data_IF_729294282192
#
_entry.id   IF_729294282192
#
_cell.length_a   1.000
_cell.length_b   1.000
_cell.length_c   1.000
_cell.angle_alpha   90.00
_cell.angle_beta   90.00
_cell.angle_gamma   90.00
#
_symmetry.space_group_name_H-M   'P 1'
#
loop_
_entity.id
_entity.type
_entity.pdbx_description
1 polymer ?
#
# COMPACT_ATOMS: atom_id res chain seq x y z
N UNK A 1 38.39 -71.17 45.66
CA UNK A 1 37.48 -71.13 45.41
C UNK A 1 36.64 -69.88 45.37
N UNK A 2 36.16 -69.74 44.10
CA UNK A 2 34.77 -68.46 43.73
C UNK A 2 34.85 -67.38 44.14
N UNK A 3 34.72 -66.44 43.58
CA UNK A 3 33.88 -66.37 41.51
C UNK A 3 34.00 -64.59 41.42
N UNK A 4 34.59 -64.10 41.00
CA UNK A 4 33.72 -64.04 39.59
C UNK A 4 32.32 -62.38 39.71
N UNK A 5 32.84 -61.43 38.46
CA UNK A 5 31.91 -60.81 38.34
C UNK A 5 32.22 -59.51 37.61
N UNK A 6 32.41 -58.93 36.74
CA UNK A 6 32.54 -57.55 35.66
C UNK A 6 30.72 -57.16 35.51
N UNK A 7 30.27 -56.14 35.73
CA UNK A 7 28.74 -55.84 35.36
C UNK A 7 29.32 -54.36 35.86
N UNK A 8 29.26 -53.37 34.70
CA UNK A 8 28.28 -53.04 33.70
C UNK A 8 27.60 -51.65 34.34
N UNK A 9 28.03 -50.44 33.89
CA UNK A 9 26.83 -49.59 34.67
C UNK A 9 25.40 -49.13 33.45
N UNK A 10 24.35 -48.91 34.27
CA UNK A 10 23.52 -48.37 34.16
C UNK A 10 23.16 -47.52 33.84
N UNK A 11 22.64 -46.82 32.30
CA UNK A 11 22.67 -45.46 32.06
C UNK A 11 20.78 -45.60 31.93
N UNK A 12 20.40 -44.64 32.33
CA UNK A 12 19.32 -43.69 32.08
C UNK A 12 17.81 -43.67 32.99
N UNK A 13 16.96 -43.50 33.29
CA UNK A 13 16.48 -42.21 32.36
C UNK A 13 16.06 -41.27 32.75
N UNK A 14 16.43 -40.25 31.75
CA UNK A 14 15.79 -38.75 31.93
C UNK A 14 14.21 -38.56 31.68
N UNK A 15 13.92 -38.77 32.85
CA UNK A 15 11.93 -39.14 33.21
C UNK A 15 11.64 -37.79 33.57
N UNK A 16 12.28 -37.47 34.83
CA UNK A 16 11.75 -36.32 35.53
C UNK A 16 11.97 -34.56 35.14
N UNK A 17 12.44 -34.20 33.88
CA UNK A 17 12.42 -33.30 33.39
C UNK A 17 11.07 -33.13 32.39
N UNK A 18 10.16 -33.71 31.58
CA UNK A 18 9.78 -33.28 30.83
C UNK A 18 8.46 -32.75 31.24
N UNK A 19 7.42 -33.35 32.40
CA UNK A 19 6.85 -32.75 33.26
C UNK A 19 7.00 -31.19 33.73
N UNK A 20 7.67 -30.71 33.90
CA UNK A 20 7.98 -29.54 34.39
C UNK A 20 8.57 -28.86 33.29
N UNK A 21 9.47 -29.18 32.24
CA UNK A 21 9.50 -28.61 30.72
C UNK A 21 8.03 -28.25 30.40
N UNK A 22 7.14 -29.25 30.28
CA UNK A 22 5.83 -29.20 29.87
C UNK A 22 4.71 -28.11 30.32
N UNK A 23 4.75 -28.57 31.72
CA UNK A 23 4.01 -26.89 32.62
C UNK A 23 4.22 -25.58 32.44
N UNK A 24 6.04 -25.23 32.29
CA UNK A 24 6.43 -24.44 31.93
C UNK A 24 6.13 -23.65 30.80
N UNK A 25 6.36 -24.83 29.53
CA UNK A 25 5.97 -24.07 28.46
C UNK A 25 4.88 -23.63 28.23
N UNK A 26 3.80 -24.20 28.93
CA UNK A 26 2.25 -23.88 28.76
C UNK A 26 2.20 -22.46 29.67
N UNK A 27 2.60 -22.27 30.41
CA UNK A 27 2.76 -20.69 31.21
C UNK A 27 3.30 -20.00 30.26
N UNK A 28 4.23 -20.49 29.67
CA UNK A 28 4.75 -19.29 28.93
C UNK A 28 4.30 -18.92 27.85
N UNK A 29 3.68 -19.87 27.22
CA UNK A 29 2.95 -19.81 25.82
C UNK A 29 1.73 -19.02 26.49
N UNK A 30 0.91 -19.53 27.11
CA UNK A 30 -0.36 -19.00 27.99
C UNK A 30 -0.37 -17.16 28.40
N UNK A 31 1.09 -17.04 29.12
CA UNK A 31 1.40 -15.46 29.13
C UNK A 31 1.69 -14.93 27.93
N UNK A 32 2.43 -15.09 26.86
CA UNK A 32 2.39 -14.68 25.77
C UNK A 32 0.95 -14.16 25.49
N UNK A 33 0.77 -15.32 25.18
CA UNK A 33 -0.79 -14.90 24.71
C UNK A 33 -1.74 -13.60 25.33
N UNK A 34 -1.50 -13.84 26.58
CA UNK A 34 -2.02 -12.98 27.40
C UNK A 34 -1.40 -11.31 27.15
N UNK A 35 -0.17 -11.68 27.05
CA UNK A 35 0.71 -10.30 26.74
C UNK A 35 1.04 -9.38 25.68
N UNK A 36 0.09 -10.52 24.38
CA UNK A 36 -0.58 -10.35 23.29
C UNK A 36 -1.92 -9.75 23.01
N UNK A 37 -2.58 -10.46 23.93
CA UNK A 37 -4.05 -9.76 23.83
C UNK A 37 -3.88 -8.18 24.68
N UNK A 38 -2.98 -8.61 25.61
CA UNK A 38 -3.07 -7.21 26.33
C UNK A 38 -2.67 -5.51 25.53
N UNK A 39 -1.24 -6.62 24.79
CA UNK A 39 -1.26 -5.45 24.14
C UNK A 39 -1.83 -5.19 23.13
N UNK A 40 -2.27 -5.64 22.30
CA UNK A 40 -3.81 -5.53 21.54
C UNK A 40 -4.76 -4.67 21.59
N UNK A 41 -5.54 -4.88 23.33
CA UNK A 41 -6.10 -4.63 24.04
C UNK A 41 -5.55 -2.77 24.89
N UNK A 42 -5.07 -2.80 24.58
CA UNK A 42 -3.64 -1.26 24.90
C UNK A 42 -4.05 -0.83 23.67
N UNK A 43 -3.46 -1.24 22.17
CA UNK A 43 -3.52 -0.35 21.10
C UNK A 43 -5.07 -0.04 20.75
N UNK A 44 -5.65 -0.90 20.87
CA UNK A 44 -7.43 -0.10 20.25
C UNK A 44 -7.71 0.59 21.43
N UNK A 45 -7.41 0.72 22.70
CA UNK A 45 -7.81 1.92 23.60
C UNK A 45 -6.86 2.62 23.43
N UNK A 46 -5.65 2.93 23.03
CA UNK A 46 -4.98 4.21 22.34
C UNK A 46 -6.00 4.28 21.33
N UNK A 47 -6.29 3.99 20.35
CA UNK A 47 -6.95 4.39 19.17
C UNK A 47 -8.05 4.81 19.65
N UNK A 48 -8.61 4.71 20.13
CA UNK A 48 -10.37 5.01 20.74
C UNK A 48 -10.06 6.22 21.91
N UNK A 49 -8.94 6.55 22.56
CA UNK A 49 -9.17 7.66 23.10
C UNK A 49 -7.84 8.62 22.28
N UNK A 50 -7.60 8.74 21.13
CA UNK A 50 -7.41 10.11 20.54
C UNK A 50 -8.68 10.66 19.71
N UNK A 51 -9.78 11.61 20.04
CA UNK A 51 -9.58 12.59 19.64
C UNK A 51 -9.72 12.56 18.26
N UNK A 52 -10.74 12.00 16.84
CA UNK A 52 -10.12 12.02 15.71
C UNK A 52 -11.10 13.43 15.05
N UNK A 53 -9.84 14.23 15.75
CA UNK A 53 -10.05 15.73 14.98
C UNK A 53 -9.21 15.78 13.49
N UNK A 54 -9.14 14.37 13.15
CA UNK A 54 -8.57 13.98 11.57
C UNK A 54 -9.94 13.97 10.39
N UNK A 55 -9.16 14.72 9.76
CA UNK A 55 -10.14 14.50 8.28
C UNK A 55 -10.43 12.65 8.23
N UNK A 56 -12.24 12.73 7.71
CA UNK A 56 -12.55 11.37 7.52
C UNK A 56 -12.04 10.88 6.14
N UNK A 57 -11.94 9.58 6.07
CA UNK A 57 -11.60 9.17 4.63
C UNK A 57 -12.25 8.89 3.16
N UNK A 58 -12.88 9.29 2.32
CA UNK A 58 -13.71 9.26 1.53
C UNK A 58 -14.43 7.52 1.45
N UNK A 59 -15.94 7.59 1.71
CA UNK A 59 -16.24 6.83 1.52
C UNK A 59 -16.89 6.50 0.35
N UNK A 60 -16.26 5.79 -0.58
CA UNK A 60 -16.73 5.79 -2.58
C UNK A 60 -18.25 5.29 -2.56
N UNK A 61 -19.38 5.29 -3.01
CA UNK A 61 -20.58 4.35 -2.95
C UNK A 61 -20.54 3.21 -3.90
N UNK A 62 -21.13 2.28 -3.62
CA UNK A 62 -20.65 0.44 -3.50
C UNK A 62 -20.83 0.36 -5.38
N UNK A 63 -21.37 1.74 -6.18
CA UNK A 63 -21.32 1.64 -7.79
C UNK A 63 -19.93 1.77 -8.00
N UNK A 64 -19.10 2.26 -7.55
CA UNK A 64 -17.55 2.54 -8.02
C UNK A 64 -17.14 1.09 -8.07
N UNK A 65 -17.16 0.22 -9.67
CA UNK A 65 -16.87 -0.96 -9.77
C UNK A 65 -14.91 -0.49 -9.94
N UNK A 66 -14.84 0.12 -10.54
CA UNK A 66 -13.03 1.03 -10.70
C UNK A 66 -12.70 1.20 -9.79
N UNK A 67 -11.15 1.28 -9.35
CA UNK A 67 -10.29 1.95 -8.46
C UNK A 67 -10.19 3.25 -8.85
N UNK A 68 -9.98 3.29 -10.12
CA UNK A 68 -10.34 4.96 -10.83
C UNK A 68 -11.86 5.27 -10.73
N UNK A 69 -13.11 4.84 -10.61
CA UNK A 69 -13.97 6.10 -10.94
C UNK A 69 -14.01 5.98 -8.69
N UNK A 70 -13.72 5.34 -8.21
CA UNK A 70 -14.01 5.97 -6.45
C UNK A 70 -13.24 6.99 -6.05
N UNK A 71 -11.97 7.69 -7.16
CA UNK A 71 -10.89 8.80 -6.61
C UNK A 71 -11.72 9.84 -7.39
N UNK A 72 -12.78 10.02 -8.59
CA UNK A 72 -13.45 11.17 -9.44
C UNK A 72 -13.76 12.76 -8.85
N UNK A 73 -14.62 11.90 -7.36
CA UNK A 73 -15.13 13.06 -6.98
C UNK A 73 -14.25 13.98 -5.61
N UNK A 74 -12.75 12.85 -5.63
CA UNK A 74 -11.90 13.55 -4.77
C UNK A 74 -11.31 14.69 -5.65
N UNK A 75 -10.34 14.38 -6.82
CA UNK A 75 -10.06 15.24 -8.23
C UNK A 75 -10.86 16.15 -8.56
N UNK A 76 -12.22 16.22 -8.79
CA UNK A 76 -12.90 17.36 -9.41
C UNK A 76 -12.73 18.03 -8.02
N UNK A 77 -12.75 17.90 -6.69
CA UNK A 77 -12.33 18.78 -5.56
C UNK A 77 -10.97 19.46 -5.71
N UNK A 78 -9.94 19.06 -5.87
CA UNK A 78 -9.02 19.53 -6.20
C UNK A 78 -8.89 19.95 -7.31
N UNK A 79 -9.51 19.74 -8.92
CA UNK A 79 -9.47 20.82 -9.95
C UNK A 79 -10.54 22.12 -9.51
N UNK A 80 -11.63 21.95 -8.99
CA UNK A 80 -12.29 23.02 -8.22
C UNK A 80 -11.55 23.76 -7.42
N UNK A 81 -10.44 23.33 -6.33
CA UNK A 81 -9.64 23.97 -5.80
C UNK A 81 -8.64 24.89 -6.59
N UNK A 82 -7.52 23.87 -7.45
CA UNK A 82 -7.02 25.06 -8.39
C UNK A 82 -7.42 26.10 -9.44
N UNK A 83 -8.87 25.89 -9.78
CA UNK A 83 -9.72 27.26 -10.84
C UNK A 83 -10.13 27.64 -9.67
N UNK A 84 -10.72 27.96 -8.33
CA UNK A 84 -10.62 28.74 -7.17
C UNK A 84 -9.48 29.79 -7.15
N UNK A 85 -8.35 29.21 -6.77
CA UNK A 85 -7.49 29.69 -6.93
C UNK A 85 -6.69 30.09 -7.92
N UNK A 86 -6.76 30.42 -9.18
CA UNK A 86 -6.72 30.74 -10.30
C UNK A 86 -5.35 29.80 -10.59
N UNK A 87 -4.98 28.80 -9.67
CA UNK A 87 -3.67 27.73 -10.39
C UNK A 87 -3.70 27.56 -11.66
N UNK A 88 -3.35 27.12 -12.46
CA UNK A 88 -2.82 26.45 -13.71
C UNK A 88 -1.95 25.23 -13.91
N UNK A 89 -2.67 23.89 -14.08
CA UNK A 89 -1.69 22.59 -14.29
C UNK A 89 -1.62 22.50 -15.77
N UNK A 90 -0.49 22.41 -15.62
CA UNK A 90 0.38 21.81 -16.83
C UNK A 90 0.28 20.58 -17.10
N UNK A 91 0.31 19.35 -16.34
CA UNK A 91 0.12 17.74 -16.08
C UNK A 91 0.17 17.79 -14.59
N UNK A 92 -0.71 16.77 -15.14
CA UNK A 92 -1.43 15.59 -14.03
C UNK A 92 -1.24 14.36 -14.53
N UNK A 93 -0.41 13.50 -13.45
CA UNK A 93 -0.08 12.19 -13.16
C UNK A 93 -0.42 11.39 -12.44
N UNK A 94 -1.61 10.02 -12.88
CA UNK A 94 -1.89 9.15 -11.53
C UNK A 94 -0.80 8.19 -11.52
N UNK A 95 -0.67 8.12 -10.12
CA UNK A 95 -0.26 6.67 -9.35
C UNK A 95 -1.25 5.95 -8.77
N UNK A 96 -1.97 4.99 -9.04
CA UNK A 96 -2.74 4.09 -8.29
C UNK A 96 -2.01 3.19 -7.26
N UNK A 97 -0.26 3.03 -7.84
CA UNK A 97 0.12 1.68 -6.67
C UNK A 97 1.91 2.84 -6.10
N UNK A 98 1.51 3.85 -4.86
CA UNK A 98 2.53 4.37 -4.61
C UNK A 98 3.24 3.48 -3.62
N UNK A 99 4.52 2.96 -4.39
CA UNK A 99 5.05 2.19 -3.26
C UNK A 99 5.56 2.99 -1.91
N UNK A 100 5.69 4.06 -1.75
CA UNK A 100 6.06 5.30 -0.65
C UNK A 100 5.04 5.21 0.23
N UNK A 101 3.53 4.69 0.14
CA UNK A 101 2.49 5.21 1.12
C UNK A 101 2.27 4.24 2.02
N UNK A 102 2.00 4.64 3.47
CA UNK A 102 1.68 3.85 4.20
C UNK A 102 0.38 2.92 4.03
N UNK A 103 -0.77 3.77 3.52
CA UNK A 103 -1.95 2.53 3.34
C UNK A 103 -1.97 1.87 2.32
N UNK A 104 -0.87 2.06 1.12
CA UNK A 104 -0.97 1.18 0.82
C UNK A 104 0.11 -0.10 0.91
N UNK A 105 1.17 0.20 1.56
CA UNK A 105 2.12 -1.06 2.20
C UNK A 105 1.20 -1.83 2.94
N UNK A 106 0.38 -0.97 4.01
CA UNK A 106 -0.60 -2.02 4.86
C UNK A 106 -1.41 -3.09 4.34
N UNK A 107 -1.74 -2.35 2.85
CA UNK A 107 -2.71 -3.18 2.18
C UNK A 107 -4.05 -3.80 3.16
N UNK A 108 -4.68 -2.36 3.48
CA UNK A 108 -5.46 -2.60 4.08
C UNK A 108 -6.85 -2.90 3.34
N UNK A 109 -7.91 -3.55 3.56
CA UNK A 109 -9.31 -4.58 3.26
C UNK A 109 -10.27 -2.87 2.74
N UNK A 110 -10.12 -3.07 1.00
CA UNK A 110 -11.01 -1.69 1.06
C UNK A 110 -10.68 -0.80 1.02
N UNK A 111 -9.46 -0.54 1.55
CA UNK A 111 -8.67 0.91 1.51
C UNK A 111 -7.83 1.02 0.01
N UNK A 112 -8.21 2.32 -0.79
CA UNK A 112 -7.11 2.61 -1.87
C UNK A 112 -7.00 3.93 -1.92
N UNK A 113 -5.48 4.04 -2.34
CA UNK A 113 -5.01 5.21 -2.44
C UNK A 113 -4.10 5.21 -4.01
N UNK A 114 -4.39 6.71 -4.10
CA UNK A 114 -4.06 7.71 -5.45
C UNK A 114 -2.97 8.32 -5.21
N UNK A 115 -1.81 8.42 -5.33
CA UNK A 115 -0.87 9.90 -5.73
C UNK A 115 -1.10 10.40 -7.28
N UNK A 116 -1.33 11.52 -6.92
CA UNK A 116 -1.40 12.79 -8.33
C UNK A 116 -0.06 13.49 -7.95
N UNK A 117 0.53 13.18 -9.18
CA UNK A 117 1.82 14.49 -9.77
C UNK A 117 1.25 15.67 -10.59
N UNK A 118 1.17 16.70 -9.43
CA UNK A 118 0.71 17.77 -10.50
C UNK A 118 1.79 18.64 -10.70
N UNK A 119 2.27 18.84 -11.97
CA UNK A 119 2.88 20.13 -12.06
C UNK A 119 1.93 21.50 -12.54
N UNK A 120 2.14 22.45 -11.32
CA UNK A 120 1.33 23.24 -11.58
C UNK A 120 1.94 24.77 -11.62
N UNK A 121 1.36 26.18 -12.19
CA UNK A 121 2.07 27.61 -12.26
C UNK A 121 0.89 28.42 -12.10
N UNK A 122 2.05 29.76 -11.00
CA UNK A 122 1.02 30.64 -10.80
C UNK A 122 1.97 31.69 -9.54
N UNK A 123 1.62 32.41 -9.77
CA UNK A 123 1.98 33.52 -8.59
C UNK A 123 2.15 32.69 -7.03
N UNK A 124 3.10 33.16 -6.33
CA UNK A 124 2.38 32.61 -4.98
C UNK A 124 1.25 32.85 -3.90
N UNK A 125 0.90 34.09 -4.37
CA UNK A 125 -0.22 33.84 -4.07
C UNK A 125 -1.82 33.05 -4.24
N UNK A 126 -1.64 32.87 -5.25
CA UNK A 126 -2.85 31.42 -6.33
C UNK A 126 -1.88 30.33 -5.48
N UNK A 127 -0.95 29.98 -5.48
CA UNK A 127 -0.33 28.42 -4.83
C UNK A 127 -0.71 28.83 -3.58
N UNK A 128 -0.42 29.65 -2.44
CA UNK A 128 -0.92 29.76 -1.54
C UNK A 128 -1.92 29.08 -0.79
N UNK A 129 -3.07 29.75 -1.93
CA UNK A 129 -4.61 29.95 -1.73
C UNK A 129 -4.80 28.54 -2.44
N UNK A 130 -4.31 27.86 -3.32
CA UNK A 130 -4.49 26.19 -3.73
C UNK A 130 -4.05 25.54 -2.45
N UNK A 131 -3.27 25.23 -1.92
CA UNK A 131 -2.66 24.72 -0.69
C UNK A 131 -3.22 24.59 0.38
N UNK A 132 -3.99 26.16 0.76
CA UNK A 132 -5.16 26.06 1.93
C UNK A 132 -6.59 25.47 1.27
N UNK A 133 -6.78 25.71 0.10
CA UNK A 133 -8.04 25.14 -0.78
C UNK A 133 -7.79 23.60 -0.01
N UNK A 134 -6.78 22.89 -0.34
CA UNK A 134 -6.44 21.36 -0.28
C UNK A 134 -6.25 21.31 1.09
N UNK A 135 -5.96 21.79 1.94
CA UNK A 135 -5.67 21.79 3.14
C UNK A 135 -7.24 21.68 4.48
N UNK A 136 -8.15 22.50 3.26
CA UNK A 136 -9.23 22.69 4.06
C UNK A 136 -10.69 21.99 3.71
N UNK A 137 -9.91 20.74 2.75
CA UNK A 137 -11.03 19.66 2.48
C UNK A 137 -11.74 19.05 3.44
N UNK A 138 -12.95 18.88 3.28
CA UNK A 138 -13.08 17.38 4.01
C UNK A 138 -12.88 16.76 4.58
N UNK A 139 -12.24 15.66 3.59
CA UNK A 139 -11.63 14.47 3.47
C UNK A 139 -10.21 14.40 3.56
N UNK A 140 -9.60 13.46 4.07
CA UNK A 140 -8.73 12.84 3.53
C UNK A 140 -7.50 13.26 2.74
N UNK A 141 -6.75 14.16 2.16
CA UNK A 141 -5.56 14.22 1.16
C UNK A 141 -4.51 14.64 2.07
N UNK A 142 -3.70 13.69 1.81
CA UNK A 142 -1.81 13.90 2.34
C UNK A 142 -1.15 14.51 1.00
N UNK A 143 -0.65 15.78 1.51
CA UNK A 143 0.48 16.26 0.63
C UNK A 143 1.87 15.99 1.14
N UNK A 144 2.63 15.03 0.11
CA UNK A 144 3.44 14.04 0.57
C UNK A 144 4.63 14.76 0.22
N UNK A 145 4.68 15.68 -0.92
CA UNK A 145 5.90 16.74 -1.43
C UNK A 145 5.66 17.83 -2.27
N UNK A 146 6.51 18.46 -1.64
CA UNK A 146 6.12 20.00 -2.50
C UNK A 146 7.06 20.72 -2.72
N UNK A 147 7.65 20.65 -4.13
CA UNK A 147 8.80 21.81 -4.97
C UNK A 147 8.64 22.78 -5.52
N UNK A 148 9.14 23.81 -5.44
CA UNK A 148 8.61 25.42 -5.69
C UNK A 148 9.84 25.80 -6.78
N UNK A 149 9.79 26.31 -7.79
CA UNK A 149 10.75 26.77 -8.63
C UNK A 149 10.44 28.11 -8.82
N UNK A 150 11.17 29.07 -9.41
CA UNK A 150 10.90 29.98 -9.89
C UNK A 150 11.25 30.19 -11.50
N UNK A 151 10.18 30.71 -12.13
CA UNK A 151 10.39 30.33 -13.52
C UNK A 151 11.61 31.37 -13.95
N UNK A 152 12.49 30.63 -14.71
CA UNK A 152 14.10 31.71 -14.77
C UNK A 152 13.43 32.84 -15.67
N UNK A 153 12.14 32.63 -16.84
CA UNK A 153 12.13 34.09 -17.83
C UNK A 153 11.45 35.10 -16.79
N UNK A 154 10.38 34.85 -16.17
CA UNK A 154 9.70 35.54 -15.15
C UNK A 154 9.51 35.24 -13.59
N UNK A 155 10.37 35.61 -12.99
CA UNK A 155 10.42 35.24 -11.69
C UNK A 155 9.04 35.44 -10.85
N UNK A 156 8.18 36.86 -11.41
CA UNK A 156 6.78 36.72 -11.00
C UNK A 156 6.10 35.36 -10.63
N UNK A 157 6.03 34.30 -11.95
CA UNK A 157 5.43 32.92 -11.54
C UNK A 157 6.01 32.25 -11.31
N UNK A 158 6.07 31.67 -10.38
CA UNK A 158 6.23 30.17 -9.94
C UNK A 158 5.61 28.90 -10.72
N UNK A 159 6.55 27.50 -10.88
CA UNK A 159 6.56 25.94 -11.18
C UNK A 159 6.37 25.69 -10.22
N UNK A 160 5.33 24.69 -9.29
CA UNK A 160 5.20 23.92 -8.39
C UNK A 160 5.05 22.44 -8.73
N UNK A 161 5.75 21.84 -8.51
CA UNK A 161 5.46 19.98 -8.57
C UNK A 161 4.85 19.35 -6.97
N UNK A 162 3.65 19.18 -7.48
CA UNK A 162 3.35 18.89 -5.83
C UNK A 162 2.83 17.26 -6.34
N UNK A 163 2.78 16.32 -5.29
CA UNK A 163 2.69 15.09 -4.60
C UNK A 163 1.34 15.05 -3.90
N UNK A 164 0.20 15.15 -3.96
CA UNK A 164 -0.79 14.46 -3.60
C UNK A 164 -1.66 13.26 -3.61
N UNK A 165 -1.56 12.89 -2.30
CA UNK A 165 -2.05 11.42 -1.96
C UNK A 165 -4.10 11.81 -1.57
N UNK A 166 -4.89 11.03 -2.44
CA UNK A 166 -5.75 10.48 -2.00
C UNK A 166 -6.15 9.29 -1.62
N UNK A 167 -7.29 9.44 -0.29
CA UNK A 167 -7.79 8.06 -0.19
C UNK A 167 -8.90 7.60 -0.27
N UNK A 168 -9.52 6.55 -0.40
CA UNK A 168 -10.66 5.90 -0.82
C UNK A 168 -11.25 5.16 0.13
N UNK A 169 -12.40 4.71 0.44
CA UNK A 169 -12.53 3.23 1.23
C UNK A 169 -13.47 2.68 0.08
N UNK A 170 -13.77 1.20 -0.10
CA UNK A 170 -14.79 0.94 -1.01
C UNK A 170 -15.32 -0.43 -0.32
N UNK A 171 -16.36 -0.38 -0.19
CA UNK A 171 -17.42 -1.63 0.31
C UNK A 171 -16.96 -2.88 0.56
N UNK A 172 -16.38 -3.10 -0.56
CA UNK A 172 -15.54 -4.38 -1.50
C UNK A 172 -14.14 -4.86 -0.30
N UNK A 173 -14.28 -5.67 0.17
CA UNK A 173 -13.35 -6.51 0.99
C UNK A 173 -12.09 -7.11 0.19
N UNK A 174 -12.34 -6.92 -1.08
CA UNK A 174 -11.81 -7.37 -1.96
C UNK A 174 -10.34 -6.94 -1.57
N UNK A 175 -8.88 -8.17 -1.47
CA UNK A 175 -7.81 -7.51 -1.60
C UNK A 175 -6.82 -6.83 -3.18
N UNK A 176 -6.49 -5.85 -2.93
CA UNK A 176 -6.05 -5.10 -4.40
C UNK A 176 -5.25 -6.32 -4.81
N UNK A 177 -5.89 -6.50 -6.35
CA UNK A 177 -5.06 -7.44 -7.27
C UNK A 177 -3.81 -7.68 -7.17
N UNK A 178 -2.82 -8.70 -7.02
CA UNK A 178 -1.67 -8.67 -7.19
C UNK A 178 -1.30 -7.79 -8.63
N UNK A 179 -0.06 -7.28 -8.50
CA UNK A 179 0.96 -6.34 -9.59
C UNK A 179 0.85 -7.75 -10.28
N UNK A 180 0.05 -8.27 -12.01
CA UNK A 180 0.56 -8.68 -13.20
C UNK A 180 1.93 -7.90 -13.42
N UNK A 181 2.81 -9.41 -12.90
CA UNK A 181 4.71 -9.04 -12.83
C UNK A 181 4.14 -9.01 -14.77
N UNK A 182 4.46 -7.52 -15.05
CA UNK A 182 5.02 -7.30 -16.46
C UNK A 182 6.33 -8.27 -16.65
N UNK A 183 5.84 -9.57 -17.51
CA UNK A 183 6.68 -10.32 -18.00
C UNK A 183 7.99 -9.15 -18.76
N UNK A 184 8.55 -8.74 -18.23
CA UNK A 184 10.17 -8.52 -19.12
C UNK A 184 10.54 -9.66 -19.80
N UNK A 185 9.60 -10.17 -20.57
CA UNK A 185 10.40 -10.78 -21.75
C UNK A 185 12.01 -10.89 -22.02
N UNK A 186 12.68 -10.80 -21.90
CA UNK A 186 14.66 -10.73 -21.80
C UNK A 186 14.46 -11.28 -23.10
N UNK A 187 14.34 -10.25 -24.40
CA UNK A 187 14.66 -10.63 -25.82
C UNK A 187 16.18 -11.30 -26.12
N UNK A 188 16.81 -11.76 -24.86
CA UNK A 188 17.67 -12.57 -25.28
C UNK A 188 17.93 -14.43 -24.50
N UNK A 189 16.58 -14.70 -24.19
CA UNK A 189 16.73 -15.99 -23.69
C UNK A 189 16.36 -16.99 -24.55
N UNK A 190 17.52 -17.82 -24.51
CA UNK A 190 17.07 -18.93 -26.16
C UNK A 190 16.66 -19.99 -26.55
N UNK A 191 15.68 -20.06 -25.10
CA UNK A 191 14.73 -21.22 -24.55
C UNK A 191 13.26 -21.23 -25.58
N UNK A 192 12.82 -19.77 -26.35
CA UNK A 192 12.18 -19.64 -26.62
C UNK A 192 11.93 -19.51 -28.34
N UNK A 193 12.73 -20.47 -28.62
CA UNK A 193 12.81 -21.05 -30.30
C UNK A 193 12.29 -22.37 -30.43
N UNK A 194 11.24 -22.89 -29.62
CA UNK A 194 10.41 -24.21 -29.59
C UNK A 194 9.56 -24.41 -30.05
N UNK A 195 8.50 -23.51 -30.04
CA UNK A 195 6.85 -23.22 -30.29
C UNK A 195 6.33 -22.66 -31.08
N UNK A 196 7.06 -22.65 -32.16
CA UNK A 196 6.63 -21.90 -33.76
C UNK A 196 6.64 -22.73 -35.32
N UNK A 197 6.13 -23.66 -35.17
CA UNK A 197 6.51 -24.05 -36.70
C UNK A 197 5.31 -24.96 -36.61
N UNK A 198 3.82 -25.02 -36.63
CA UNK A 198 2.64 -25.46 -37.01
C UNK A 198 2.19 -24.33 -38.30
N UNK A 199 2.94 -23.93 -39.01
CA UNK A 199 2.28 -23.63 -40.57
C UNK A 199 1.42 -23.83 -41.06
N UNK A 200 0.21 -23.16 -41.44
CA UNK A 200 -0.97 -23.97 -42.37
C UNK A 200 -0.58 -24.34 -44.03
N UNK A 201 -0.93 -25.67 -43.77
CA UNK A 201 -0.93 -25.75 -45.55
C UNK A 201 -2.34 -25.74 -46.38
N UNK A 202 -2.00 -24.83 -47.06
CA UNK A 202 -3.52 -24.84 -47.95
C UNK A 202 -2.79 -26.09 -49.29
N UNK A 203 -3.65 -26.69 -49.17
CA UNK A 203 -4.17 -27.73 -50.25
C UNK A 203 -4.99 -27.10 -51.17
N UNK A 204 -4.46 -26.80 -52.62
CA UNK A 204 -5.29 -26.42 -54.23
C UNK A 204 -5.18 -27.77 -54.65
N UNK A 205 -6.17 -28.09 -55.48
CA UNK A 205 -5.66 -28.89 -56.65
C UNK A 205 -6.34 -30.81 -56.03
N UNK A 206 -7.50 -31.06 -56.14
CA UNK A 206 -7.52 -32.04 -56.71
C UNK A 206 -9.12 -32.23 -57.96
N UNK A 207 -9.02 -32.71 -59.19
CA UNK A 207 -9.99 -32.83 -60.04
C UNK A 207 -11.26 -33.51 -59.43
#
# INVERSE_FOLDING_TARGET
VIGGGIYALPKIPAFFNINNTYNNTKMDLQRSSSELAAAEAQAAQKITEVSIEGKKIYEAPSMSISRDASFAPLLETVINSAKTSGIRFRSIKYNYDPQEDSVYKANLPGYNVCELDLAAAGSYTKLQNFLKGIAKQEYLNNIAEIEITPYEQDRSVLLADIKLRLYTKTADTQPRAPRQAEFEGDPNNPDAQAADNAGGEYSEDAM
#
